data_IF_393233461793
#
_entry.id   IF_393233461793
#
_cell.length_a   1.000
_cell.length_b   1.000
_cell.length_c   1.000
_cell.angle_alpha   90.00
_cell.angle_beta   90.00
_cell.angle_gamma   90.00
#
_symmetry.space_group_name_H-M   'P 1'
#
loop_
_entity.id
_entity.type
_entity.pdbx_description
1 polymer ?
#
# COMPACT_ATOMS: atom_id res chain seq x y z
N UNK A 1 -14.40 1.98 -12.10
CA UNK A 1 -14.09 1.89 -11.10
C UNK A 1 -12.90 1.92 -10.31
N UNK A 2 -12.34 2.18 -9.12
CA UNK A 2 -11.08 3.14 -8.72
C UNK A 2 -10.71 1.74 -8.08
N UNK A 3 -8.71 1.10 -7.93
CA UNK A 3 -8.26 0.78 -7.29
C UNK A 3 -6.82 1.15 -6.78
N UNK A 4 -6.61 0.67 -5.45
CA UNK A 4 -5.66 0.96 -4.87
C UNK A 4 -4.48 0.13 -5.12
N UNK A 5 -3.26 0.72 -5.84
CA UNK A 5 -2.09 -0.27 -5.71
C UNK A 5 -1.09 0.41 -5.01
N UNK A 6 -0.37 -0.39 -4.54
CA UNK A 6 0.40 -0.22 -3.20
C UNK A 6 2.02 -1.24 -4.07
N UNK A 7 2.84 -0.46 -3.81
CA UNK A 7 4.30 -1.25 -3.66
C UNK A 7 5.02 -0.75 -2.49
N UNK A 8 4.87 -1.94 -1.71
CA UNK A 8 5.64 -1.90 -0.11
C UNK A 8 7.44 -1.76 -0.37
N UNK A 9 7.65 -0.68 0.84
CA UNK A 9 8.70 -0.63 1.27
C UNK A 9 9.19 -0.62 2.33
N UNK A 10 10.15 0.11 2.75
CA UNK A 10 10.41 -0.28 4.54
C UNK A 10 10.60 1.69 4.84
N UNK A 11 11.28 2.24 3.68
CA UNK A 11 11.90 3.58 3.49
C UNK A 11 10.56 4.52 2.47
N UNK A 12 9.91 4.08 1.85
CA UNK A 12 8.99 4.24 0.49
C UNK A 12 8.31 3.40 0.14
N UNK A 13 6.72 3.64 1.13
CA UNK A 13 5.63 2.98 0.48
C UNK A 13 4.83 3.48 -0.56
N UNK A 14 4.97 2.98 -2.01
CA UNK A 14 4.66 3.68 -3.06
C UNK A 14 3.02 3.59 -3.37
N UNK A 15 2.42 4.47 -3.75
CA UNK A 15 1.18 3.88 -3.74
C UNK A 15 0.23 4.94 -4.88
N UNK A 16 -0.45 4.41 -5.67
CA UNK A 16 -1.75 4.56 -6.88
C UNK A 16 -2.98 4.59 -6.90
N UNK A 17 -3.69 5.40 -6.91
CA UNK A 17 -5.23 5.15 -7.13
C UNK A 17 -5.70 5.53 -8.25
N UNK A 18 -5.88 4.51 -9.18
CA UNK A 18 -6.43 4.51 -10.51
C UNK A 18 -7.69 3.93 -10.65
N UNK A 19 -8.56 5.17 -11.48
CA UNK A 19 -9.55 4.90 -12.01
C UNK A 19 -9.50 4.77 -13.43
N UNK A 20 -10.40 3.49 -13.71
CA UNK A 20 -10.67 2.46 -14.76
C UNK A 20 -11.75 2.89 -15.15
N UNK A 21 -11.97 3.43 -16.45
CA UNK A 21 -13.42 3.94 -17.42
C UNK A 21 -13.53 2.77 -18.13
N UNK A 22 -15.35 3.29 -18.35
CA UNK A 22 -15.75 1.86 -19.26
C UNK A 22 -15.29 1.90 -20.32
N UNK A 23 -14.34 2.65 -21.24
CA UNK A 23 -13.67 2.72 -22.52
C UNK A 23 -12.03 1.93 -22.13
N UNK A 24 -12.26 1.58 -21.30
CA UNK A 24 -10.55 1.08 -20.77
C UNK A 24 -9.66 1.62 -20.55
N UNK A 25 -9.61 2.95 -20.96
CA UNK A 25 -8.61 3.87 -20.13
C UNK A 25 -8.33 3.79 -18.78
N UNK A 26 -7.21 3.97 -18.46
CA UNK A 26 -6.65 4.36 -16.92
C UNK A 26 -6.14 5.59 -16.68
N UNK A 27 -6.75 6.54 -15.80
CA UNK A 27 -6.72 7.71 -14.86
C UNK A 27 -5.88 7.86 -13.89
N UNK A 28 -4.71 8.14 -13.74
CA UNK A 28 -4.03 8.32 -11.99
C UNK A 28 -5.32 9.41 -11.75
N UNK A 29 -5.52 9.09 -10.40
CA UNK A 29 -6.09 10.25 -9.40
C UNK A 29 -5.40 10.96 -8.52
N UNK A 30 -4.51 10.10 -8.27
CA UNK A 30 -3.52 10.27 -6.76
C UNK A 30 -2.15 9.27 -6.55
N UNK A 31 -1.65 9.53 -7.12
CA UNK A 31 -0.17 8.83 -6.61
C UNK A 31 1.22 9.30 -5.87
N UNK A 32 1.68 9.02 -5.43
CA UNK A 32 3.02 9.09 -4.57
C UNK A 32 3.73 8.06 -3.53
N UNK A 33 4.35 8.32 -2.55
CA UNK A 33 4.91 7.58 -1.62
C UNK A 33 4.58 7.96 -0.39
N UNK A 34 4.74 7.19 0.52
CA UNK A 34 4.98 7.41 2.01
C UNK A 34 6.38 7.42 2.40
N UNK A 35 6.78 8.42 2.69
CA UNK A 35 8.25 8.85 2.91
C UNK A 35 8.17 8.16 4.92
N UNK A 36 9.12 7.02 5.06
CA UNK A 36 9.27 6.75 6.21
C UNK A 36 10.87 7.04 6.85
N UNK A 37 10.81 7.12 8.37
CA UNK A 37 12.07 7.59 8.50
C UNK A 37 12.44 6.13 8.83
N UNK A 38 14.14 5.98 8.08
CA UNK A 38 14.92 4.72 9.05
C UNK A 38 15.37 4.82 10.29
N UNK A 39 15.12 6.18 10.84
CA UNK A 39 15.27 6.25 12.86
C UNK A 39 14.35 6.28 13.09
N UNK A 40 13.09 5.86 12.69
CA UNK A 40 11.96 5.19 13.50
C UNK A 40 11.76 3.75 13.61
N UNK A 41 11.46 3.08 14.55
CA UNK A 41 11.31 1.66 14.74
C UNK A 41 10.29 1.18 13.40
N UNK A 42 11.04 -0.37 13.28
CA UNK A 42 9.48 -0.80 12.35
C UNK A 42 7.99 -0.87 12.89
N UNK A 43 8.21 -0.84 14.48
CA UNK A 43 6.19 -0.51 14.77
C UNK A 43 5.78 0.71 14.70
N UNK A 44 6.62 1.86 14.97
CA UNK A 44 6.48 2.77 14.41
C UNK A 44 5.89 3.13 12.51
N UNK A 45 7.26 2.86 12.17
CA UNK A 45 6.73 2.75 10.43
C UNK A 45 5.55 2.07 9.94
N UNK A 46 5.62 0.90 10.71
CA UNK A 46 4.19 0.27 10.32
C UNK A 46 2.75 1.00 10.78
N UNK A 47 2.63 1.45 12.07
CA UNK A 47 1.68 2.27 11.98
C UNK A 47 1.51 3.29 10.84
N UNK A 48 2.62 3.99 10.72
CA UNK A 48 2.59 5.10 9.87
C UNK A 48 1.97 5.09 8.41
N UNK A 49 2.38 3.79 8.14
CA UNK A 49 2.14 3.08 6.77
C UNK A 49 0.81 2.87 6.97
N UNK A 50 -0.13 2.28 8.17
CA UNK A 50 -1.50 1.81 8.41
C UNK A 50 -2.04 2.99 8.01
N UNK A 51 -1.59 4.02 9.00
CA UNK A 51 -2.89 5.64 8.95
C UNK A 51 -2.79 6.10 7.80
N UNK A 52 -1.58 6.02 6.75
CA UNK A 52 -2.01 6.67 5.53
C UNK A 52 -2.18 6.14 4.44
N UNK A 53 -2.30 4.56 4.47
CA UNK A 53 -3.45 3.87 3.82
C UNK A 53 -4.72 4.05 4.38
N UNK A 54 -4.86 3.86 5.55
CA UNK A 54 -6.46 3.86 5.92
C UNK A 54 -6.88 5.20 5.36
N UNK A 55 -6.45 6.60 5.81
CA UNK A 55 -7.17 7.51 4.92
C UNK A 55 -6.97 7.65 3.57
N UNK A 56 -5.89 7.12 2.75
CA UNK A 56 -6.42 7.16 1.07
C UNK A 56 -7.43 6.11 1.11
N UNK A 57 -8.15 5.08 1.64
CA UNK A 57 -8.75 4.32 1.32
C UNK A 57 -10.18 4.89 1.54
N UNK A 58 -9.81 5.70 3.00
CA UNK A 58 -11.25 6.97 3.04
C UNK A 58 -11.41 7.72 2.37
N UNK A 59 -10.48 8.63 1.81
CA UNK A 59 -10.29 9.65 0.43
C UNK A 59 -10.95 9.00 -0.68
N UNK A 60 -10.38 8.40 -1.39
CA UNK A 60 -10.47 7.35 -2.81
C UNK A 60 -11.65 6.84 -2.74
N UNK A 61 -12.20 5.74 -1.43
CA UNK A 61 -13.01 4.75 -1.35
C UNK A 61 -12.80 3.81 -2.69
N UNK A 62 -11.36 3.54 -2.73
CA UNK A 62 -11.26 1.90 -3.86
C UNK A 62 -12.37 0.82 -3.60
N UNK A 63 -12.81 0.42 -4.90
CA UNK A 63 -13.27 -1.18 -4.55
C UNK A 63 -12.46 -2.10 -4.49
N UNK A 64 -11.13 -2.14 -4.68
CA UNK A 64 -9.99 -3.15 -4.12
C UNK A 64 -8.87 -2.50 -4.56
N UNK A 65 -7.97 -3.40 -3.64
CA UNK A 65 -6.37 -2.94 -3.56
C UNK A 65 -5.63 -4.39 -3.96
N UNK A 66 -4.82 -3.47 -4.84
CA UNK A 66 -3.78 -3.99 -5.26
C UNK A 66 -2.64 -4.58 -4.57
N UNK A 67 -1.50 -5.20 -4.50
CA UNK A 67 -0.37 -5.06 -3.36
C UNK A 67 0.30 -5.85 -4.61
N UNK A 68 1.51 -5.10 -4.64
CA UNK A 68 2.47 -5.99 -5.54
C UNK A 68 3.15 -6.87 -4.43
N UNK A 69 3.20 -8.07 -5.42
CA UNK A 69 4.36 -9.36 -4.26
C UNK A 69 5.51 -9.17 -4.30
N UNK A 70 6.34 -9.50 -3.23
CA UNK A 70 7.76 -9.46 -2.86
C UNK A 70 8.49 -11.02 -3.33
N UNK A 71 8.92 -10.79 -4.73
CA UNK A 71 9.81 -11.76 -5.08
C UNK A 71 11.28 -11.37 -4.51
N UNK A 72 11.53 -10.17 -4.24
CA UNK A 72 12.88 -10.11 -3.93
C UNK A 72 13.32 -9.23 -2.99
N UNK A 73 14.04 -9.90 -1.85
CA UNK A 73 14.62 -9.69 -0.76
C UNK A 73 16.69 -9.61 -1.05
N UNK A 74 16.99 -9.07 -0.49
CA UNK A 74 18.90 -8.95 -0.32
C UNK A 74 19.19 -9.84 0.90
N UNK A 75 18.29 -10.40 1.49
CA UNK A 75 18.36 -11.25 2.47
C UNK A 75 17.03 -11.60 3.35
N UNK A 76 17.15 -12.26 4.30
CA UNK A 76 15.60 -12.49 5.13
C UNK A 76 15.39 -12.02 6.21
N UNK A 77 16.40 -11.23 6.48
CA UNK A 77 16.17 -9.73 7.26
C UNK A 77 15.37 -8.83 6.87
N UNK A 78 15.75 -8.58 5.45
CA UNK A 78 15.00 -7.86 4.41
C UNK A 78 13.84 -8.40 3.81
N UNK A 79 13.50 -9.83 3.98
CA UNK A 79 12.20 -10.31 3.76
C UNK A 79 11.38 -10.20 4.45
N UNK A 80 11.77 -10.36 6.00
CA UNK A 80 11.15 -10.24 6.92
C UNK A 80 10.43 -9.14 7.20
N UNK A 81 11.26 -7.86 6.82
CA UNK A 81 10.60 -6.14 7.01
C UNK A 81 9.65 -6.18 6.15
N UNK A 82 9.64 -6.60 4.55
CA UNK A 82 8.69 -6.26 3.84
C UNK A 82 7.34 -7.12 3.81
N UNK A 83 7.63 -8.23 4.07
CA UNK A 83 6.52 -9.02 4.99
C UNK A 83 5.49 -8.62 5.53
N UNK A 84 6.25 -7.73 6.81
CA UNK A 84 5.47 -6.96 7.88
C UNK A 84 4.77 -5.97 6.99
N UNK A 85 5.55 -4.97 6.38
CA UNK A 85 4.85 -3.94 5.46
C UNK A 85 3.65 -4.21 4.89
N UNK A 86 3.73 -5.68 3.83
CA UNK A 86 3.22 -5.98 2.99
C UNK A 86 1.56 -6.36 4.02
N UNK A 87 1.83 -6.85 5.15
CA UNK A 87 1.12 -7.95 6.23
C UNK A 87 -0.16 -6.57 6.90
N UNK A 88 0.97 -5.03 7.17
CA UNK A 88 -0.48 -3.93 7.39
C UNK A 88 -0.94 -3.31 6.62
N UNK A 89 -0.18 -3.31 4.65
CA UNK A 89 -1.19 -3.11 3.76
C UNK A 89 -2.39 -4.14 3.46
N UNK A 90 -2.23 -4.84 4.05
CA UNK A 90 -3.34 -6.18 3.45
C UNK A 90 -4.46 -5.74 4.81
N UNK A 91 -4.02 -5.43 6.08
CA UNK A 91 -4.95 -5.85 7.11
C UNK A 91 -5.38 -3.81 7.26
N UNK A 92 -4.90 -3.14 6.29
CA UNK A 92 -5.62 -2.09 6.29
C UNK A 92 -6.76 -1.95 5.19
N UNK A 93 -6.55 -2.74 3.72
CA UNK A 93 -7.90 -2.72 2.89
C UNK A 93 -8.87 -4.10 4.08
N UNK A 94 -8.50 -4.68 4.42
CA UNK A 94 -9.00 -6.08 5.01
C UNK A 94 -10.23 -5.67 6.06
N UNK A 95 -9.14 -4.27 6.78
CA UNK A 95 -10.70 -3.87 8.25
C UNK A 95 -11.69 -3.09 7.54
N UNK A 96 -11.43 -2.79 6.96
CA UNK A 96 -12.69 -1.96 5.70
C UNK A 96 -13.76 -2.81 5.17
N UNK A 97 -12.93 -4.59 4.81
CA UNK A 97 -14.19 -5.00 3.82
C UNK A 97 -13.27 -5.10 2.59
N UNK A 98 -12.14 -4.50 2.06
CA UNK A 98 -12.20 -4.36 0.51
C UNK A 98 -11.16 -5.84 0.10
N UNK A 99 -11.23 -6.05 -0.75
CA UNK A 99 -10.27 -7.33 -1.31
C UNK A 99 -8.94 -6.89 -1.77
N UNK A 100 -8.36 -7.63 -1.26
CA UNK A 100 -7.09 -7.77 -1.70
C UNK A 100 -6.32 -8.87 -2.74
N UNK A 101 -6.33 -8.16 -4.30
CA UNK A 101 -5.71 -8.80 -5.28
C UNK A 101 -4.28 -8.88 -5.32
#
# INVERSE_FOLDING_TARGET
MRVLGIDCGTEYTGYGVVKLHDDGKLQCLDCGAIKLSPRDSMAARLATIFDRLSALIAEHQPRQVAIEEVFYALNVKSALKLGQVRGVAMLAASSVGLPVV
#
